data_IF_303768659697
#
_entry.id   IF_303768659697
#
_cell.length_a   1.000
_cell.length_b   1.000
_cell.length_c   1.000
_cell.angle_alpha   90.00
_cell.angle_beta   90.00
_cell.angle_gamma   90.00
#
_symmetry.space_group_name_H-M   'P 1'
#
loop_
_entity.id
_entity.type
_entity.pdbx_description
1 polymer ?
#
# COMPACT_ATOMS: atom_id res chain seq x y z
N UNK A 1 -17.65 -11.68 5.49
CA UNK A 1 -16.02 -11.62 5.78
C UNK A 1 -15.79 -10.32 5.97
N UNK A 2 -15.26 -10.16 5.10
CA UNK A 2 -14.90 -8.39 5.06
C UNK A 2 -15.43 -7.31 6.03
N UNK A 3 -17.03 -7.71 5.86
CA UNK A 3 -17.76 -6.98 7.54
C UNK A 3 -17.22 -7.34 8.67
N UNK A 4 -17.20 -8.47 8.62
CA UNK A 4 -16.41 -8.45 10.29
C UNK A 4 -15.02 -7.85 10.00
N UNK A 5 -14.15 -8.37 9.31
CA UNK A 5 -12.74 -7.83 9.01
C UNK A 5 -12.68 -5.93 9.51
N UNK A 6 -13.60 -5.09 8.95
CA UNK A 6 -13.82 -3.90 8.89
C UNK A 6 -14.23 -3.44 10.30
N UNK A 7 -15.53 -4.61 10.82
CA UNK A 7 -15.75 -3.98 12.21
C UNK A 7 -14.68 -4.34 13.23
N UNK A 8 -13.71 -5.46 13.10
CA UNK A 8 -13.05 -5.31 13.52
C UNK A 8 -11.98 -4.86 14.28
N UNK A 9 -11.55 -3.81 12.70
CA UNK A 9 -10.49 -2.66 12.38
C UNK A 9 -11.13 -1.47 13.55
N UNK A 10 -12.65 -1.69 13.13
CA UNK A 10 -13.19 -0.29 13.83
C UNK A 10 -13.15 -0.36 14.95
N UNK A 11 -13.58 -1.24 15.73
CA UNK A 11 -13.49 -1.35 17.24
C UNK A 11 -12.18 -1.32 17.53
N UNK A 12 -11.41 -1.78 17.29
CA UNK A 12 -10.13 -1.77 17.92
C UNK A 12 -9.21 -0.33 17.79
N UNK A 13 -9.57 0.09 16.59
CA UNK A 13 -9.21 1.44 16.54
C UNK A 13 -9.94 2.47 17.40
N UNK A 14 -11.12 2.20 17.73
CA UNK A 14 -11.65 3.18 19.25
C UNK A 14 -11.48 2.25 20.49
N UNK A 15 -10.48 1.74 20.28
CA UNK A 15 -9.90 1.00 21.75
C UNK A 15 -10.93 0.21 22.46
N UNK A 16 -12.32 -0.38 22.11
CA UNK A 16 -13.34 -0.93 22.49
C UNK A 16 -12.57 -2.24 22.93
N UNK A 17 -12.25 -3.05 22.02
CA UNK A 17 -11.28 -4.53 22.04
C UNK A 17 -9.98 -4.45 21.70
N UNK A 18 -9.78 -5.72 22.35
CA UNK A 18 -8.10 -6.15 21.81
C UNK A 18 -7.85 -6.68 20.27
N UNK A 19 -7.00 -7.12 19.92
CA UNK A 19 -6.80 -7.83 18.67
C UNK A 19 -7.08 -8.98 18.92
N UNK A 20 -7.12 -9.87 19.80
CA UNK A 20 -7.03 -11.09 20.18
C UNK A 20 -8.52 -11.53 20.42
N UNK A 21 -9.49 -10.28 21.06
CA UNK A 21 -11.01 -10.42 21.27
C UNK A 21 -11.79 -11.51 20.34
N UNK A 22 -12.46 -12.95 20.90
CA UNK A 22 -13.06 -13.24 19.78
C UNK A 22 -14.79 -12.36 19.85
N UNK A 23 -14.97 -12.41 18.45
CA UNK A 23 -16.15 -11.72 18.16
C UNK A 23 -17.04 -13.11 17.17
N UNK A 24 -17.92 -13.12 18.23
CA UNK A 24 -19.10 -13.59 17.89
C UNK A 24 -20.17 -13.25 16.52
N UNK A 25 -20.64 -14.10 16.02
CA UNK A 25 -21.04 -13.54 15.20
C UNK A 25 -22.59 -14.76 14.60
N UNK A 26 -24.07 -14.54 14.72
CA UNK A 26 -25.21 -14.84 14.47
C UNK A 26 -25.30 -14.64 12.81
N UNK A 27 -25.74 -15.62 11.97
CA UNK A 27 -26.07 -15.33 10.40
C UNK A 27 -27.43 -15.33 10.16
N UNK A 28 -27.71 -14.29 9.64
CA UNK A 28 -29.08 -14.16 9.02
C UNK A 28 -29.38 -14.75 7.26
N UNK A 29 -29.76 -15.60 6.77
CA UNK A 29 -29.24 -15.84 5.12
C UNK A 29 -30.70 -16.39 4.74
N UNK A 30 -31.36 -15.50 3.47
CA UNK A 30 -31.83 -16.26 2.67
C UNK A 30 -31.91 -15.88 0.95
N UNK A 31 -32.60 -16.83 0.59
CA UNK A 31 -32.73 -16.54 -1.26
C UNK A 31 -34.08 -16.40 -1.63
N UNK A 32 -33.97 -15.71 -2.68
CA UNK A 32 -35.15 -15.07 -3.62
C UNK A 32 -36.28 -16.75 -3.70
N UNK A 33 -37.11 -16.81 -3.27
CA UNK A 33 -38.05 -17.82 -2.58
C UNK A 33 -38.33 -18.91 -2.15
N UNK A 34 -36.95 -18.41 -0.74
CA UNK A 34 -36.77 -19.46 0.88
C UNK A 34 -37.34 -17.85 1.84
N UNK A 35 -37.28 -19.24 2.90
CA UNK A 35 -37.49 -18.29 4.12
C UNK A 35 -36.20 -18.02 4.73
N UNK A 36 -36.06 -17.06 5.86
CA UNK A 36 -34.89 -17.00 6.45
C UNK A 36 -34.18 -18.01 7.32
N UNK A 37 -33.15 -18.29 6.84
CA UNK A 37 -32.58 -19.22 8.42
C UNK A 37 -31.35 -18.24 8.84
N UNK A 38 -31.30 -18.69 10.04
CA UNK A 38 -30.82 -18.13 11.12
C UNK A 38 -29.51 -19.06 11.60
N UNK A 39 -28.52 -18.91 11.13
CA UNK A 39 -27.08 -19.34 12.17
C UNK A 39 -26.88 -19.21 12.62
N UNK A 40 -26.76 -20.11 13.90
CA UNK A 40 -25.59 -19.96 15.51
C UNK A 40 -24.58 -20.38 15.88
N UNK A 41 -23.64 -20.18 16.80
CA UNK A 41 -22.56 -21.00 17.33
C UNK A 41 -21.56 -20.42 15.82
N UNK A 42 -21.55 -19.38 15.57
CA UNK A 42 -19.83 -18.92 14.79
C UNK A 42 -18.66 -18.44 15.40
N UNK A 43 -17.81 -18.99 15.53
CA UNK A 43 -17.19 -18.33 16.54
C UNK A 43 -15.79 -17.88 15.42
N UNK A 44 -15.53 -17.30 13.97
CA UNK A 44 -14.75 -17.10 13.56
C UNK A 44 -15.24 -16.85 11.96
N UNK A 45 -14.54 -15.55 11.63
CA UNK A 45 -14.83 -14.59 10.29
C UNK A 45 -15.01 -15.89 8.94
N UNK A 46 -13.72 -16.87 9.23
CA UNK A 46 -13.53 -17.52 8.00
C UNK A 46 -15.02 -18.89 8.14
N UNK A 47 -15.01 -19.31 9.35
CA UNK A 47 -16.18 -20.37 9.59
C UNK A 47 -17.87 -19.72 9.07
N UNK A 48 -17.88 -18.51 9.56
CA UNK A 48 -19.00 -17.30 9.28
C UNK A 48 -19.21 -17.05 7.48
N UNK A 49 -18.36 -17.70 6.85
CA UNK A 49 -17.93 -17.46 5.34
C UNK A 49 -18.48 -19.23 5.03
N UNK A 50 -17.98 -20.06 5.55
CA UNK A 50 -18.38 -21.08 5.02
C UNK A 50 -19.57 -21.90 5.40
N UNK A 51 -19.72 -21.44 6.65
CA UNK A 51 -21.76 -21.51 6.94
C UNK A 51 -22.25 -20.56 6.62
N UNK A 52 -22.25 -19.71 5.39
CA UNK A 52 -22.98 -19.09 4.57
C UNK A 52 -23.49 -19.66 3.52
N UNK A 53 -22.14 -20.30 2.95
CA UNK A 53 -21.95 -20.86 1.49
C UNK A 53 -22.42 -21.95 1.20
N UNK A 54 -22.28 -23.00 2.78
CA UNK A 54 -23.57 -24.30 2.88
C UNK A 54 -24.44 -23.92 2.53
N UNK A 55 -25.22 -22.84 3.90
CA UNK A 55 -26.73 -22.44 3.69
C UNK A 55 -27.30 -21.96 1.95
N UNK A 56 -26.56 -21.13 1.73
CA UNK A 56 -27.16 -20.39 0.34
C UNK A 56 -27.32 -21.59 -0.75
N UNK A 57 -26.21 -22.49 -0.76
CA UNK A 57 -26.17 -24.02 -1.51
C UNK A 57 -27.58 -24.49 -1.21
N UNK A 58 -28.02 -25.13 -0.11
CA UNK A 58 -28.81 -25.83 0.59
C UNK A 58 -30.35 -24.83 -0.05
N UNK A 59 -30.43 -23.91 0.25
CA UNK A 59 -31.31 -22.88 0.17
C UNK A 59 -31.45 -22.82 -1.09
N UNK A 60 -31.23 -22.92 -2.36
CA UNK A 60 -31.00 -22.67 -3.89
C UNK A 60 -31.44 -24.01 -4.09
N UNK A 61 -31.22 -25.02 -3.86
CA UNK A 61 -31.35 -26.66 -4.08
C UNK A 61 -33.30 -26.96 -3.47
N UNK A 62 -33.16 -26.44 -2.66
CA UNK A 62 -34.70 -26.41 -2.20
C UNK A 62 -35.21 -25.96 -2.66
N UNK A 63 -35.12 -24.25 -3.23
CA UNK A 63 -35.81 -23.59 -4.33
C UNK A 63 -36.14 -23.96 -5.65
N UNK A 64 -34.85 -24.89 -6.06
CA UNK A 64 -34.51 -25.59 -7.47
C UNK A 64 -35.63 -26.68 -7.47
N UNK A 65 -36.06 -27.60 -6.58
CA UNK A 65 -36.64 -28.69 -5.68
C UNK A 65 -38.15 -28.24 -5.66
N UNK A 66 -38.40 -27.37 -5.85
CA UNK A 66 -40.16 -26.64 -5.51
C UNK A 66 -40.05 -27.02 -3.74
N UNK A 67 -39.29 -27.43 -2.89
CA UNK A 67 -39.30 -27.61 -1.83
C UNK A 67 -39.60 -26.00 -1.02
N UNK A 68 -40.48 -26.00 -0.22
CA UNK A 68 -40.39 -25.34 1.14
C UNK A 68 -39.21 -24.78 2.05
N UNK A 69 -38.98 -23.64 2.26
CA UNK A 69 -38.05 -23.32 3.25
C UNK A 69 -38.81 -22.38 4.35
N UNK A 70 -39.55 -23.05 5.84
CA UNK A 70 -39.43 -22.25 6.16
C UNK A 70 -38.62 -21.08 7.23
N UNK A 71 -38.78 -20.34 7.95
CA UNK A 71 -38.18 -19.59 9.09
C UNK A 71 -37.35 -20.66 9.92
N UNK A 72 -36.56 -20.81 10.38
CA UNK A 72 -35.34 -22.13 11.10
C UNK A 72 -34.37 -21.46 11.33
N UNK A 73 -33.75 -21.76 12.91
CA UNK A 73 -33.00 -21.76 13.18
C UNK A 73 -31.76 -22.69 13.07
N UNK A 74 -30.57 -23.15 12.51
CA UNK A 74 -29.46 -23.47 12.49
C UNK A 74 -28.21 -23.59 13.73
N UNK A 75 -27.52 -24.56 13.88
CA UNK A 75 -26.15 -24.55 14.33
C UNK A 75 -25.25 -24.85 13.04
N UNK A 76 -23.98 -24.00 13.55
CA UNK A 76 -22.92 -24.04 13.06
C UNK A 76 -21.66 -25.12 13.68
N UNK A 77 -21.75 -26.54 13.18
CA UNK A 77 -20.82 -27.64 13.81
C UNK A 77 -19.83 -27.18 13.02
N UNK A 78 -18.45 -26.73 13.55
CA UNK A 78 -17.14 -26.64 13.43
C UNK A 78 -16.46 -27.88 13.04
N UNK A 79 -16.51 -28.51 13.95
CA UNK A 79 -15.60 -29.69 13.40
C UNK A 79 -16.60 -30.71 11.99
N UNK A 80 -17.27 -30.97 12.03
CA UNK A 80 -18.22 -31.05 10.51
C UNK A 80 -18.05 -29.81 9.34
N UNK A 81 -18.11 -29.09 9.33
CA UNK A 81 -18.12 -28.05 9.06
C UNK A 81 -19.61 -28.03 8.39
N UNK A 82 -20.71 -28.31 8.95
CA UNK A 82 -22.14 -28.62 8.52
C UNK A 82 -23.30 -27.42 9.38
N UNK A 83 -24.41 -27.37 8.68
CA UNK A 83 -25.16 -26.36 9.51
C UNK A 83 -26.05 -27.61 10.17
N UNK A 84 -26.62 -27.77 10.99
CA UNK A 84 -27.43 -28.69 11.37
C UNK A 84 -28.85 -27.69 12.08
N UNK A 85 -30.15 -28.66 11.74
CA UNK A 85 -31.02 -28.04 12.94
C UNK A 85 -30.70 -28.22 13.88
N UNK A 86 -31.49 -26.89 14.62
CA UNK A 86 -31.66 -26.48 16.01
C UNK A 86 -32.76 -27.56 16.55
N UNK A 87 -32.57 -28.17 17.80
CA UNK A 87 -33.53 -29.01 17.97
C UNK A 87 -34.65 -28.53 18.81
N UNK A 88 -35.83 -28.97 17.53
CA UNK A 88 -37.67 -28.03 17.76
C UNK A 88 -37.68 -27.68 18.52
N UNK A 89 -37.36 -27.45 19.80
CA UNK A 89 -38.20 -27.16 21.37
C UNK A 89 -37.14 -25.92 21.87
N UNK A 90 -37.66 -25.05 21.60
CA UNK A 90 -37.24 -23.54 22.27
C UNK A 90 -37.74 -22.83 21.15
N UNK A 91 -39.43 -22.90 20.74
CA UNK A 91 -39.69 -21.50 20.43
C UNK A 91 -39.29 -20.20 21.60
N UNK A 92 -38.62 -18.97 20.60
CA UNK A 92 -38.42 -18.06 21.19
C UNK A 92 -39.95 -17.80 22.16
N UNK A 93 -39.11 -17.65 23.53
CA UNK A 93 -39.77 -17.24 24.97
C UNK A 93 -39.75 -15.80 24.36
N UNK A 94 -41.40 -15.55 24.29
CA UNK A 94 -41.59 -14.35 24.35
C UNK A 94 -41.37 -13.07 25.52
N UNK A 95 -39.99 -12.65 24.71
CA UNK A 95 -38.88 -12.08 25.92
C UNK A 95 -40.00 -10.38 26.16
N UNK A 96 -40.44 -10.91 27.92
CA UNK A 96 -41.44 -9.76 28.31
C UNK A 96 -40.57 -8.47 29.14
N UNK A 97 -40.10 -7.59 27.43
CA UNK A 97 -39.19 -6.57 27.83
C UNK A 97 -39.46 -5.99 28.91
N UNK A 98 -38.98 -5.66 30.22
CA UNK A 98 -39.45 -4.48 31.09
C UNK A 98 -38.23 -3.66 31.50
N UNK A 99 -38.40 -2.32 31.40
CA UNK A 99 -36.96 -1.70 32.10
C UNK A 99 -36.83 -2.00 33.33
N UNK A 100 -35.17 -2.16 33.28
CA UNK A 100 -34.75 -2.62 34.13
C UNK A 100 -34.82 -1.43 35.42
N UNK A 101 -35.74 -1.99 36.55
CA UNK A 101 -35.58 -0.45 37.95
C UNK A 101 -34.38 -0.30 38.31
N UNK A 102 -33.54 -1.00 38.64
CA UNK A 102 -32.36 -0.68 39.23
C UNK A 102 -31.43 0.32 38.31
N UNK A 103 -31.70 0.53 37.14
CA UNK A 103 -30.28 1.01 36.03
C UNK A 103 -31.65 2.70 35.72
N UNK A 104 -31.37 3.95 36.42
CA UNK A 104 -31.97 5.10 35.82
C UNK A 104 -31.50 5.39 34.60
N UNK A 105 -32.59 5.90 33.45
CA UNK A 105 -32.07 6.34 32.41
C UNK A 105 -30.99 6.72 32.31
N UNK A 106 -29.86 6.50 31.31
CA UNK A 106 -29.08 7.20 30.94
C UNK A 106 -28.74 8.22 29.71
N UNK A 107 -28.94 9.75 30.67
CA UNK A 107 -29.06 10.73 29.59
C UNK A 107 -27.42 10.89 28.44
N UNK A 108 -27.32 10.91 27.48
CA UNK A 108 -26.64 10.59 26.34
C UNK A 108 -26.93 12.29 25.91
N UNK A 109 -27.24 13.54 26.04
CA UNK A 109 -27.08 15.01 25.19
C UNK A 109 -25.95 15.15 25.79
N UNK A 110 -26.05 15.25 27.37
CA UNK A 110 -24.54 16.03 27.44
C UNK A 110 -23.42 15.66 26.92
N UNK A 111 -23.13 14.33 26.52
CA UNK A 111 -21.56 13.95 25.96
C UNK A 111 -21.68 13.60 24.85
N UNK A 112 -22.60 13.81 24.07
CA UNK A 112 -23.07 13.69 22.82
C UNK A 112 -21.69 14.52 21.92
N UNK A 113 -21.39 15.73 22.31
CA UNK A 113 -20.87 17.00 21.06
C UNK A 113 -19.32 16.07 21.77
N UNK A 114 -19.13 15.70 22.66
CA UNK A 114 -17.72 15.37 23.45
C UNK A 114 -17.26 13.58 22.58
N UNK A 115 -18.27 12.71 22.29
CA UNK A 115 -18.48 11.65 21.85
C UNK A 115 -18.24 12.07 20.19
N UNK A 116 -18.36 12.63 19.82
CA UNK A 116 -18.10 13.17 17.79
C UNK A 116 -17.29 13.25 17.94
N UNK A 117 -16.24 14.62 18.73
CA UNK A 117 -15.33 15.26 18.82
C UNK A 117 -14.29 14.56 18.85
N UNK A 118 -13.98 13.35 20.02
CA UNK A 118 -13.47 11.98 20.64
C UNK A 118 -13.39 10.71 19.19
N UNK A 119 -14.65 10.76 18.36
CA UNK A 119 -14.68 9.91 17.04
C UNK A 119 -14.54 10.70 16.12
N UNK A 120 -14.42 11.85 15.92
CA UNK A 120 -13.78 12.30 14.82
C UNK A 120 -12.05 12.42 15.30
N UNK A 121 -11.65 13.00 16.47
CA UNK A 121 -9.92 12.64 16.36
C UNK A 121 -9.62 11.17 15.87
N UNK A 122 -10.47 9.79 16.57
CA UNK A 122 -9.51 9.00 16.57
C UNK A 122 -9.95 8.54 14.67
N UNK A 123 -11.11 8.72 14.39
CA UNK A 123 -11.55 8.30 12.74
C UNK A 123 -10.71 9.36 11.95
N UNK A 124 -10.34 10.52 11.88
CA UNK A 124 -9.84 11.21 10.86
C UNK A 124 -8.46 10.49 10.99
N UNK A 125 -8.10 10.42 9.18
CA UNK A 125 -7.24 9.37 8.65
C UNK A 125 -6.19 10.11 9.08
N UNK A 126 -5.66 9.64 9.54
CA UNK A 126 -4.44 10.30 10.29
C UNK A 126 -3.23 10.11 9.10
N UNK A 127 -3.08 9.24 8.23
CA UNK A 127 -2.38 9.18 6.65
C UNK A 127 -2.25 10.74 6.50
N UNK A 128 -2.96 11.36 5.83
CA UNK A 128 -3.38 12.75 5.49
C UNK A 128 -2.80 13.86 6.08
N UNK A 129 -3.23 13.84 7.12
CA UNK A 129 -2.51 14.62 8.46
C UNK A 129 -1.06 14.30 8.91
N UNK A 130 -0.54 13.03 8.76
CA UNK A 130 0.85 12.82 8.98
C UNK A 130 1.69 13.25 7.77
N UNK A 131 1.50 13.20 6.77
CA UNK A 131 1.47 13.34 5.42
C UNK A 131 1.74 14.70 5.40
N UNK A 132 0.81 15.60 5.73
CA UNK A 132 0.81 17.01 5.33
C UNK A 132 1.62 17.73 6.34
N UNK A 133 1.00 17.56 7.52
CA UNK A 133 1.93 18.22 8.66
C UNK A 133 3.21 17.84 9.02
N UNK A 134 4.14 16.58 8.53
CA UNK A 134 5.10 16.01 9.00
C UNK A 134 5.81 15.75 7.77
N UNK A 135 5.35 16.41 6.31
CA UNK A 135 6.31 15.72 4.90
C UNK A 135 6.65 14.55 4.88
N UNK A 136 5.67 13.50 5.77
CA UNK A 136 6.04 11.61 5.54
C UNK A 136 5.56 11.24 3.91
N UNK A 137 6.44 10.50 3.88
CA UNK A 137 6.57 9.66 2.41
C UNK A 137 4.75 8.72 2.81
N UNK A 138 4.41 8.98 2.16
CA UNK A 138 2.98 8.36 2.10
C UNK A 138 2.95 6.95 2.24
N UNK A 139 4.12 6.02 2.14
CA UNK A 139 4.31 4.73 2.28
C UNK A 139 4.37 4.51 3.89
N UNK A 140 5.13 5.39 4.36
CA UNK A 140 5.66 5.59 6.27
C UNK A 140 4.27 6.12 6.55
N UNK A 141 3.56 7.04 6.60
CA UNK A 141 2.48 7.11 7.30
C UNK A 141 1.76 5.80 7.27
N UNK A 142 1.41 5.34 5.86
CA UNK A 142 0.40 4.21 5.87
C UNK A 142 1.19 3.49 6.59
N UNK A 143 1.65 2.88 6.59
CA UNK A 143 2.63 2.15 7.31
C UNK A 143 2.39 1.84 8.73
N UNK A 144 2.76 3.45 9.53
CA UNK A 144 2.80 3.38 10.59
C UNK A 144 0.88 3.64 11.26
N UNK A 145 -0.01 4.20 10.78
CA UNK A 145 -1.38 4.69 10.58
C UNK A 145 -2.10 3.17 10.28
N UNK A 146 -1.32 2.07 9.36
CA UNK A 146 -2.44 0.64 9.36
C UNK A 146 -2.13 -0.31 10.77
N UNK A 147 -0.99 0.51 11.56
CA UNK A 147 -0.64 -0.47 12.39
C UNK A 147 -0.79 0.09 13.87
N UNK A 148 -2.11 -0.45 14.67
CA UNK A 148 -2.43 0.31 15.89
C UNK A 148 -1.25 0.44 16.80
N UNK A 149 -0.16 -0.53 17.07
CA UNK A 149 0.60 -0.54 17.99
C UNK A 149 2.03 0.20 17.45
N UNK A 150 1.82 0.41 16.19
CA UNK A 150 2.92 1.69 15.84
C UNK A 150 2.63 2.67 15.60
N UNK A 151 1.59 2.94 15.76
CA UNK A 151 0.55 4.54 15.93
C UNK A 151 0.96 4.56 17.24
N UNK A 152 -0.05 4.26 18.01
CA UNK A 152 0.98 4.25 19.76
C UNK A 152 2.42 4.57 20.00
N UNK A 153 2.98 4.04 19.58
CA UNK A 153 4.30 4.34 19.92
C UNK A 153 5.14 5.64 18.87
N UNK A 154 4.83 5.90 18.05
CA UNK A 154 4.74 6.79 17.34
C UNK A 154 4.23 8.19 17.63
N UNK A 155 3.14 7.87 18.53
CA UNK A 155 2.16 8.85 19.01
C UNK A 155 2.86 9.20 20.31
N UNK A 156 3.69 8.76 21.28
CA UNK A 156 4.53 8.37 22.02
C UNK A 156 5.85 9.02 21.73
N UNK A 157 6.31 8.85 21.05
CA UNK A 157 7.51 10.13 20.03
C UNK A 157 7.13 11.03 19.72
N UNK A 158 5.87 11.48 19.34
CA UNK A 158 5.39 12.74 18.96
C UNK A 158 5.53 13.64 20.19
N UNK A 159 5.20 13.06 21.74
CA UNK A 159 4.88 14.14 22.77
C UNK A 159 6.03 14.61 23.03
N UNK A 160 7.28 14.51 22.63
CA UNK A 160 9.00 15.22 22.91
C UNK A 160 8.46 16.52 21.83
N UNK A 161 8.54 18.00 22.41
CA UNK A 161 8.32 18.87 21.56
C UNK A 161 9.58 19.27 20.78
N UNK A 162 10.71 18.64 21.57
CA UNK A 162 11.88 18.32 20.33
C UNK A 162 11.87 17.94 18.84
N UNK A 163 11.02 17.05 19.04
CA UNK A 163 10.77 16.06 17.88
C UNK A 163 9.60 16.72 17.24
N UNK A 164 8.71 17.48 18.29
CA UNK A 164 7.32 17.81 17.11
C UNK A 164 7.65 18.87 16.24
N UNK A 165 8.47 19.75 16.56
CA UNK A 165 8.73 21.02 16.18
C UNK A 165 10.05 20.84 14.57
N UNK A 166 10.59 19.59 14.43
CA UNK A 166 11.45 19.41 13.54
C UNK A 166 10.76 18.35 12.49
N UNK A 167 10.20 18.82 11.50
CA UNK A 167 9.38 17.97 10.43
C UNK A 167 10.29 16.48 9.89
N UNK A 168 11.88 17.23 9.81
CA UNK A 168 12.88 15.98 9.54
C UNK A 168 13.67 14.79 10.49
N UNK A 169 13.02 15.49 11.68
CA UNK A 169 13.61 14.59 13.21
C UNK A 169 12.37 13.60 12.88
N UNK A 170 11.25 14.08 13.10
CA UNK A 170 10.05 13.19 12.93
C UNK A 170 10.04 12.25 11.80
N UNK A 171 10.36 12.35 10.06
CA UNK A 171 10.34 11.88 9.32
C UNK A 171 11.51 10.14 9.60
N UNK A 172 13.01 11.10 10.14
CA UNK A 172 13.54 10.09 10.86
C UNK A 172 13.25 9.19 11.77
N UNK A 173 12.49 9.62 12.80
CA UNK A 173 12.00 8.61 13.91
C UNK A 173 10.93 8.00 12.93
N UNK A 174 10.23 8.26 12.57
CA UNK A 174 9.23 7.26 11.91
C UNK A 174 10.08 6.10 10.71
N UNK A 175 10.79 6.25 10.18
CA UNK A 175 11.71 5.81 9.44
C UNK A 175 12.85 4.45 10.37
N UNK A 176 13.13 5.47 11.31
CA UNK A 176 13.12 4.39 12.36
C UNK A 176 12.73 3.11 13.04
N UNK A 177 11.36 3.91 13.69
CA UNK A 177 10.21 2.60 14.39
C UNK A 177 9.77 2.00 13.01
N UNK A 178 9.91 1.97 11.45
CA UNK A 178 8.84 1.27 10.88
C UNK A 178 10.38 0.02 11.13
N UNK A 179 11.63 -0.11 10.50
CA UNK A 179 12.35 -0.55 9.95
C UNK A 179 12.93 -1.31 11.46
N UNK A 180 13.75 -0.70 12.35
CA UNK A 180 14.19 -1.14 13.49
C UNK A 180 13.00 -1.06 14.62
N UNK A 181 12.36 -0.12 14.67
CA UNK A 181 11.11 -0.92 15.70
C UNK A 181 10.53 -1.65 15.75
N UNK A 182 10.20 -1.72 14.72
CA UNK A 182 9.28 -3.39 14.26
C UNK A 182 10.29 -4.63 14.68
N UNK A 183 11.38 -4.39 14.31
CA UNK A 183 12.17 -5.94 14.47
C UNK A 183 12.54 -5.73 16.27
N UNK A 184 12.73 -4.83 16.62
CA UNK A 184 12.75 -4.94 18.34
C UNK A 184 11.37 -5.39 18.90
N UNK A 185 10.23 -4.82 18.28
CA UNK A 185 9.14 -5.25 19.11
C UNK A 185 9.32 -6.96 18.86
N UNK A 186 9.60 -7.49 17.24
CA UNK A 186 9.24 -8.80 17.54
C UNK A 186 10.28 -9.52 18.19
N UNK A 187 11.44 -8.95 18.47
CA UNK A 187 12.58 -9.55 19.86
C UNK A 187 11.88 -9.35 21.48
N UNK A 188 11.07 -8.31 21.76
CA UNK A 188 10.46 -8.77 22.36
C UNK A 188 10.47 -7.43 23.68
N UNK A 189 11.05 -6.09 22.82
CA UNK A 189 11.07 -4.95 23.75
C UNK A 189 9.38 -4.65 23.89
N UNK A 190 9.44 -3.56 24.85
CA UNK A 190 8.22 -3.08 24.89
C UNK A 190 8.06 -1.88 24.52
N UNK A 191 7.15 -1.51 24.44
CA UNK A 191 6.63 -0.39 23.22
C UNK A 191 7.39 1.27 23.95
N UNK A 192 7.58 1.06 24.81
CA UNK A 192 8.19 1.86 26.18
C UNK A 192 9.72 2.24 25.93
N UNK A 193 9.95 1.50 25.85
CA UNK A 193 11.43 1.15 25.10
C UNK A 193 11.45 1.90 24.19
N UNK A 194 10.82 0.81 23.25
CA UNK A 194 11.37 1.31 21.43
C UNK A 194 10.93 2.70 21.44
N UNK A 195 10.08 3.18 21.77
CA UNK A 195 9.67 4.69 21.55
C UNK A 195 11.30 5.33 22.44
N UNK A 196 11.30 5.05 23.80
CA UNK A 196 12.16 5.76 24.42
C UNK A 196 13.99 5.75 23.77
N UNK A 197 14.30 4.23 22.91
CA UNK A 197 15.38 4.46 22.22
C UNK A 197 15.37 5.30 21.14
N UNK A 198 13.69 5.36 20.22
CA UNK A 198 14.28 6.57 19.14
C UNK A 198 14.67 7.63 19.62
N UNK A 199 13.34 8.35 20.52
CA UNK A 199 13.65 9.69 21.13
C UNK A 199 15.21 9.88 21.23
N UNK A 200 15.70 8.70 22.06
CA UNK A 200 17.12 9.26 22.29
C UNK A 200 18.06 9.93 21.32
N UNK A 201 17.22 8.91 20.42
CA UNK A 201 18.93 8.83 19.02
C UNK A 201 18.61 10.08 18.27
N UNK A 202 17.50 10.52 18.20
CA UNK A 202 16.58 11.91 17.06
C UNK A 202 16.95 12.55 17.70
N UNK A 203 17.04 13.07 19.80
CA UNK A 203 17.83 13.84 20.02
C UNK A 203 19.40 14.46 19.82
N UNK A 204 19.68 13.11 19.67
CA UNK A 204 21.33 13.08 19.28
C UNK A 204 21.89 13.44 17.61
N UNK A 205 20.96 13.01 16.65
CA UNK A 205 21.22 13.24 15.71
C UNK A 205 20.56 15.01 15.37
N UNK A 206 19.71 15.50 16.33
CA UNK A 206 19.86 16.99 16.06
C UNK A 206 20.82 17.71 17.05
N UNK A 207 21.81 17.19 17.92
CA UNK A 207 22.99 17.25 17.93
C UNK A 207 23.91 17.74 17.09
N UNK A 208 23.97 16.54 16.29
CA UNK A 208 25.15 16.20 15.66
C UNK A 208 25.93 15.25 15.58
N UNK A 209 25.43 14.50 16.71
CA UNK A 209 26.91 13.82 17.60
C UNK A 209 26.52 12.40 16.86
N UNK A 210 25.66 11.76 16.51
CA UNK A 210 25.02 10.76 15.43
C UNK A 210 24.59 10.89 13.76
N UNK A 211 24.93 10.12 13.35
CA UNK A 211 24.24 9.91 11.83
C UNK A 211 23.01 9.09 11.81
N UNK A 212 22.30 9.63 10.70
CA UNK A 212 20.76 8.86 10.66
C UNK A 212 21.18 7.44 10.58
N UNK A 213 22.73 7.32 9.45
CA UNK A 213 23.02 5.76 9.24
C UNK A 213 23.56 4.89 10.53
N UNK A 214 24.33 5.59 11.43
CA UNK A 214 24.43 5.06 12.97
C UNK A 214 23.63 4.83 13.53
N UNK A 215 22.60 5.62 14.00
CA UNK A 215 21.17 5.65 14.66
C UNK A 215 20.44 3.95 14.44
N UNK A 216 20.50 3.99 12.63
CA UNK A 216 19.59 2.62 12.37
C UNK A 216 20.26 1.61 13.03
N UNK A 217 21.59 1.65 13.30
CA UNK A 217 22.40 0.24 13.79
C UNK A 217 22.78 0.51 15.40
N UNK A 218 22.65 1.58 15.69
CA UNK A 218 22.16 1.58 17.25
C UNK A 218 20.89 1.30 17.92
N UNK A 219 19.70 1.82 17.26
CA UNK A 219 18.38 1.38 17.59
C UNK A 219 18.57 -0.14 17.97
N UNK A 220 19.35 -1.16 17.18
CA UNK A 220 19.06 -2.44 16.98
C UNK A 220 20.40 -3.23 18.20
N UNK A 221 21.35 -2.74 18.17
CA UNK A 221 22.41 -2.90 18.85
C UNK A 221 22.92 -2.49 20.07
N UNK A 222 22.90 -1.42 20.12
CA UNK A 222 22.54 -0.50 21.66
C UNK A 222 24.44 -0.10 21.16
N UNK A 223 24.90 0.66 21.87
CA UNK A 223 26.31 1.46 22.33
C UNK A 223 27.56 0.56 22.22
N UNK A 224 27.26 -0.74 21.90
CA UNK A 224 28.09 -1.82 21.53
C UNK A 224 28.42 -2.00 20.15
N UNK A 225 27.21 -1.09 19.63
CA UNK A 225 27.78 -0.90 18.13
C UNK A 225 29.39 -0.01 17.57
N UNK A 226 29.06 0.92 18.59
CA UNK A 226 30.32 2.01 18.29
C UNK A 226 31.52 1.69 18.75
N UNK A 227 32.24 0.88 19.56
CA UNK A 227 33.03 0.09 19.91
C UNK A 227 33.83 -0.61 18.97
N UNK A 228 33.14 -1.06 17.82
CA UNK A 228 33.50 -2.05 16.55
C UNK A 228 34.63 -1.42 15.14
N UNK A 229 34.29 0.10 15.40
CA UNK A 229 34.75 0.81 14.31
C UNK A 229 36.29 1.54 14.63
N UNK A 230 37.26 1.09 13.65
CA UNK A 230 38.33 1.87 13.97
C UNK A 230 38.45 2.98 12.29
N UNK A 231 38.27 3.95 12.45
CA UNK A 231 38.17 4.71 11.39
C UNK A 231 39.66 5.32 10.98
N UNK A 232 39.62 5.16 9.50
CA UNK A 232 40.89 5.34 8.71
C UNK A 232 41.94 6.75 8.32
N UNK A 233 42.89 6.94 8.97
CA UNK A 233 43.67 8.10 9.14
C UNK A 233 43.90 8.35 7.79
N UNK A 234 44.31 9.52 7.28
CA UNK A 234 44.46 9.73 5.87
C UNK A 234 45.57 9.01 5.37
N UNK A 235 46.51 8.30 5.78
CA UNK A 235 47.82 7.64 5.33
C UNK A 235 47.32 6.41 4.56
N UNK A 236 46.09 5.70 5.01
CA UNK A 236 45.77 4.55 5.02
C UNK A 236 44.72 4.77 3.45
N UNK A 237 43.86 6.15 3.68
CA UNK A 237 43.19 6.85 2.49
C UNK A 237 44.02 7.04 1.07
N UNK A 238 45.02 8.00 1.30
CA UNK A 238 46.39 8.02 0.44
C UNK A 238 46.54 6.59 -0.12
N UNK A 239 47.09 5.94 0.44
CA UNK A 239 47.75 3.89 0.00
C UNK A 239 46.50 3.70 -0.73
N UNK A 240 45.31 2.86 -0.63
CA UNK A 240 44.29 2.62 -1.62
C UNK A 240 43.33 3.44 -2.24
N UNK A 241 43.74 4.66 -2.58
CA UNK A 241 43.53 5.82 -3.82
C UNK A 241 44.69 6.06 -4.90
N UNK A 242 46.05 5.73 -4.52
CA UNK A 242 47.25 5.44 -5.36
C UNK A 242 47.10 4.38 -6.02
N UNK A 243 47.04 3.04 -5.07
CA UNK A 243 47.05 1.83 -5.50
C UNK A 243 45.63 1.64 -6.64
N UNK A 244 44.25 2.02 -6.61
CA UNK A 244 43.05 2.08 -7.38
C UNK A 244 43.88 2.49 -8.71
N UNK A 245 44.31 3.45 -8.82
CA UNK A 245 44.97 4.93 -9.46
C UNK A 245 45.70 3.99 -10.17
N UNK A 246 46.93 3.30 -10.31
CA UNK A 246 48.30 2.88 -10.57
C UNK A 246 47.82 1.51 -10.87
N UNK A 247 46.55 0.97 -10.93
CA UNK A 247 45.97 -0.82 -11.73
C UNK A 247 44.98 -0.41 -12.95
N UNK A 248 44.45 0.87 -12.48
CA UNK A 248 43.58 1.26 -13.96
C UNK A 248 44.12 2.09 -15.12
N UNK A 249 45.23 2.72 -14.62
CA UNK A 249 46.24 2.93 -15.90
C UNK A 249 45.05 4.48 -16.19
N UNK A 250 44.81 5.28 -15.34
CA UNK A 250 43.71 6.55 -15.87
C UNK A 250 44.52 7.68 -16.25
N UNK A 251 44.26 8.00 -17.27
CA UNK A 251 45.16 9.35 -17.22
C UNK A 251 44.11 10.74 -17.63
N UNK A 252 42.72 9.96 -17.75
CA UNK A 252 41.44 11.21 -17.85
C UNK A 252 40.69 11.85 -17.02
N UNK A 253 40.54 13.21 -17.03
CA UNK A 253 39.54 13.76 -16.06
C UNK A 253 37.92 13.62 -16.16
N UNK A 254 37.47 13.14 -15.27
CA UNK A 254 35.93 12.87 -15.63
C UNK A 254 35.45 12.61 -14.38
N UNK A 255 33.68 13.93 -14.09
CA UNK A 255 33.06 13.00 -12.47
C UNK A 255 32.45 11.56 -12.79
N UNK A 256 32.81 11.07 -13.74
CA UNK A 256 32.18 9.56 -13.71
C UNK A 256 33.57 8.57 -13.48
N UNK A 257 34.84 9.20 -13.59
CA UNK A 257 36.00 8.53 -13.33
C UNK A 257 36.05 8.41 -11.95
N UNK A 258 36.26 9.78 -11.54
CA UNK A 258 36.14 10.62 -9.84
C UNK A 258 35.27 9.36 -8.93
N UNK A 259 34.01 9.02 -9.25
CA UNK A 259 33.20 8.47 -8.84
C UNK A 259 33.57 6.91 -8.86
N UNK A 260 33.65 6.27 -9.81
CA UNK A 260 34.27 5.46 -10.07
C UNK A 260 35.31 4.90 -9.20
N UNK A 261 36.56 5.59 -9.29
CA UNK A 261 37.81 5.25 -8.21
C UNK A 261 37.82 5.37 -6.65
N UNK A 262 36.38 6.48 -6.26
CA UNK A 262 35.77 6.72 -5.12
C UNK A 262 35.00 5.34 -5.13
N UNK A 263 34.10 4.63 -5.33
CA UNK A 263 33.67 3.54 -5.61
C UNK A 263 34.41 2.48 -5.32
N UNK A 264 35.53 2.22 -6.11
CA UNK A 264 36.41 1.10 -5.96
C UNK A 264 37.30 1.07 -4.76
N UNK A 265 37.74 2.26 -4.65
CA UNK A 265 38.60 2.66 -3.22
C UNK A 265 37.91 2.29 -2.01
N UNK A 266 36.42 2.71 -1.85
CA UNK A 266 35.98 2.40 -0.80
C UNK A 266 36.22 0.65 -0.67
N UNK A 267 35.01 0.18 -1.75
CA UNK A 267 35.05 -1.03 -2.01
C UNK A 267 36.17 -2.25 -1.21
N UNK A 268 37.75 -1.69 -1.58
CA UNK A 268 38.77 -2.03 -1.46
C UNK A 268 39.26 -1.90 0.29
N UNK A 269 38.84 -0.77 0.64
CA UNK A 269 39.01 -0.21 2.09
C UNK A 269 38.04 -1.18 2.96
N UNK A 270 36.56 -1.26 3.05
CA UNK A 270 35.48 -2.02 3.26
C UNK A 270 35.81 -3.67 3.27
N UNK A 271 36.72 -4.41 2.26
CA UNK A 271 37.64 -6.06 2.32
C UNK A 271 38.25 -5.96 3.40
N UNK A 272 39.39 -4.92 3.66
CA UNK A 272 40.57 -4.57 4.68
C UNK A 272 40.19 -4.46 5.87
N UNK A 273 38.72 -4.06 6.01
CA UNK A 273 37.93 -4.05 7.04
C UNK A 273 38.21 -2.30 7.91
N UNK A 274 38.77 -1.25 7.09
CA UNK A 274 38.85 -0.07 6.83
C UNK A 274 38.07 0.35 6.49
N UNK A 275 37.17 1.82 7.01
CA UNK A 275 36.31 2.67 7.27
C UNK A 275 36.91 4.27 7.05
N UNK A 276 36.05 4.92 5.53
CA UNK A 276 37.03 6.38 5.49
C UNK A 276 35.50 6.93 5.06
N UNK A 277 35.70 8.27 4.94
CA UNK A 277 34.50 8.96 4.40
C UNK A 277 34.78 9.07 3.55
N UNK A 278 33.46 8.84 2.56
CA UNK A 278 33.36 9.14 1.10
C UNK A 278 33.75 10.25 0.53
N UNK A 279 33.84 11.77 1.34
CA UNK A 279 34.36 12.97 0.63
C UNK A 279 35.26 12.82 1.18
N UNK A 280 36.17 12.26 2.24
CA UNK A 280 38.19 12.55 2.42
C UNK A 280 38.36 11.93 0.98
N UNK A 281 37.73 10.70 1.20
CA UNK A 281 38.35 9.97 -0.35
C UNK A 281 38.17 10.47 -1.48
N UNK A 282 37.07 10.95 -1.95
CA UNK A 282 36.76 11.96 -3.14
C UNK A 282 37.75 13.12 -3.12
N UNK A 283 38.26 13.80 -2.13
CA UNK A 283 38.70 15.07 -2.23
C UNK A 283 39.68 14.35 -2.24
N UNK A 284 41.09 13.80 -2.05
CA UNK A 284 42.24 13.00 -1.97
C UNK A 284 42.07 12.97 -3.71
N UNK A 285 40.97 12.22 -3.65
CA UNK A 285 41.00 11.46 -5.35
C UNK A 285 41.13 12.23 -6.27
N UNK A 286 40.23 13.52 -5.92
CA UNK A 286 39.99 14.93 -6.76
C UNK A 286 42.03 15.50 -7.22
N UNK A 287 42.34 15.70 -5.55
CA UNK A 287 43.67 16.29 -5.82
C UNK A 287 44.48 15.79 -6.96
N UNK A 288 44.71 14.12 -7.04
CA UNK A 288 45.56 13.48 -7.18
C UNK A 288 45.51 13.65 -8.70
N UNK A 289 43.80 13.58 -9.15
CA UNK A 289 43.70 13.84 -10.26
C UNK A 289 43.81 14.96 -11.21
N UNK A 290 43.79 16.05 -10.37
CA UNK A 290 44.50 17.43 -10.76
C UNK A 290 45.65 17.53 -11.13
N UNK A 291 46.55 16.77 -10.83
CA UNK A 291 48.40 16.99 -10.67
C UNK A 291 48.60 15.86 -11.57
N UNK A 292 47.74 14.94 -11.72
CA UNK A 292 48.08 13.87 -13.43
C UNK A 292 48.16 14.54 -14.85
N UNK A 293 47.15 15.39 -15.16
CA UNK A 293 47.46 15.69 -16.68
C UNK A 293 47.91 17.36 -17.12
N UNK A 294 48.60 17.64 -17.80
CA UNK A 294 48.53 18.78 -18.29
C UNK A 294 47.67 19.58 -19.37
N UNK A 295 47.34 20.88 -18.89
CA UNK A 295 46.69 21.81 -20.03
C UNK A 295 45.77 21.31 -21.01
N UNK A 296 45.10 20.84 -20.84
CA UNK A 296 43.68 21.55 -22.07
C UNK A 296 42.11 21.43 -21.50
N UNK A 297 41.81 22.46 -21.05
CA UNK A 297 40.31 22.47 -21.14
C UNK A 297 39.94 24.16 -20.74
N UNK A 298 39.70 24.77 -22.46
CA UNK A 298 39.17 26.27 -22.14
C UNK A 298 37.52 25.69 -23.09
N UNK A 299 37.18 24.84 -23.60
CA UNK A 299 35.75 24.66 -24.76
C UNK A 299 34.70 23.98 -24.09
N UNK A 300 34.54 23.58 -23.13
CA UNK A 300 33.97 22.61 -22.76
C UNK A 300 32.64 23.06 -21.79
N UNK A 301 32.64 24.38 -21.08
CA UNK A 301 31.72 24.90 -20.58
C UNK A 301 30.74 25.65 -21.02
N UNK A 302 30.47 25.68 -22.60
CA UNK A 302 29.01 26.14 -23.27
C UNK A 302 28.03 24.81 -23.43
N UNK A 303 28.09 23.36 -23.10
CA UNK A 303 27.00 22.60 -23.53
C UNK A 303 26.22 22.46 -22.59
N UNK A 304 26.55 22.67 -21.15
CA UNK A 304 25.26 22.17 -20.48
C UNK A 304 24.37 22.86 -19.33
N UNK A 305 24.03 24.13 -20.21
CA UNK A 305 22.77 25.16 -19.99
C UNK A 305 21.96 24.94 -20.32
N UNK A 306 21.61 23.92 -21.22
CA UNK A 306 20.52 23.94 -21.74
C UNK A 306 19.41 22.04 -21.70
N UNK A 307 19.62 21.76 -20.47
CA UNK A 307 18.97 20.76 -20.02
C UNK A 307 18.14 20.95 -18.73
N UNK A 308 18.47 22.04 -18.08
CA UNK A 308 17.32 22.06 -16.84
C UNK A 308 15.98 22.83 -17.12
N UNK A 309 15.26 23.21 -18.58
CA UNK A 309 14.35 23.65 -18.81
C UNK A 309 13.12 22.69 -19.47
N UNK A 310 12.81 21.85 -18.55
CA UNK A 310 11.54 20.99 -18.97
C UNK A 310 10.79 19.93 -17.77
N UNK A 311 10.66 20.90 -16.80
CA UNK A 311 9.46 20.10 -15.96
C UNK A 311 8.21 20.18 -16.61
N UNK A 312 7.90 19.11 -16.95
CA UNK A 312 6.64 18.49 -17.60
C UNK A 312 5.41 18.60 -17.08
N UNK A 313 4.39 19.59 -17.37
CA UNK A 313 2.62 20.12 -16.57
C UNK A 313 2.04 18.10 -17.11
N UNK A 314 1.70 18.02 -15.49
CA UNK A 314 0.66 17.23 -15.42
C UNK A 314 -0.41 17.87 -16.20
N UNK A 315 -0.91 16.88 -17.31
CA UNK A 315 -2.17 17.27 -18.32
C UNK A 315 -2.90 16.73 -17.28
N UNK A 316 -3.92 17.57 -17.11
CA UNK A 316 -5.17 17.81 -16.33
C UNK A 316 -5.81 16.92 -17.73
N UNK A 317 -6.73 15.98 -18.15
CA UNK A 317 -7.34 15.44 -18.55
C UNK A 317 -8.65 15.91 -18.51
N UNK A 318 -9.26 16.74 -19.48
CA UNK A 318 -10.57 17.74 -19.16
C UNK A 318 -11.97 16.51 -19.06
N UNK A 319 -12.62 16.58 -17.92
CA UNK A 319 -13.48 16.00 -17.39
C UNK A 319 -14.97 16.09 -18.32
N UNK A 320 -14.65 15.37 -19.74
CA UNK A 320 -16.24 15.48 -19.95
C UNK A 320 -16.43 13.87 -19.62
N UNK A 321 -17.86 13.82 -18.94
CA UNK A 321 -18.84 13.06 -18.41
C UNK A 321 -19.21 11.84 -20.07
N UNK A 322 -18.97 11.15 -20.06
CA UNK A 322 -19.54 10.48 -20.85
C UNK A 322 -20.97 9.90 -20.59
N UNK A 323 -22.06 10.54 -21.21
CA UNK A 323 -23.73 10.09 -21.18
C UNK A 323 -24.00 8.78 -20.45
N UNK A 324 -24.16 8.33 -19.49
CA UNK A 324 -24.54 7.22 -18.75
C UNK A 324 -25.41 6.28 -19.87
N UNK A 325 -26.08 7.03 -20.26
CA UNK A 325 -27.03 6.16 -21.72
C UNK A 325 -26.22 5.46 -22.59
N UNK A 326 -25.60 6.20 -23.04
CA UNK A 326 -24.45 5.74 -24.03
C UNK A 326 -23.76 4.36 -24.33
N UNK A 327 -23.52 4.31 -22.64
CA UNK A 327 -22.44 2.93 -22.53
C UNK A 327 -23.22 2.00 -22.44
N UNK A 328 -22.90 0.92 -22.52
CA UNK A 328 -23.10 -0.82 -23.34
C UNK A 328 -22.66 -1.47 -22.02
N UNK A 329 -23.18 -2.26 -21.48
CA UNK A 329 -22.70 -3.23 -20.20
C UNK A 329 -21.90 -3.96 -21.10
N UNK A 330 -20.98 -4.86 -20.40
CA UNK A 330 -19.98 -5.79 -21.15
C UNK A 330 -20.94 -7.30 -21.60
N UNK A 331 -22.07 -7.22 -20.40
CA UNK A 331 -22.93 -8.43 -21.07
C UNK A 331 -23.69 -8.34 -21.89
N UNK A 332 -23.95 -6.93 -22.28
CA UNK A 332 -24.94 -6.88 -23.63
C UNK A 332 -24.06 -6.86 -24.58
N UNK A 333 -22.84 -6.44 -24.39
CA UNK A 333 -22.17 -6.47 -25.67
C UNK A 333 -21.74 -7.83 -25.92
N UNK A 334 -21.54 -8.92 -24.66
CA UNK A 334 -20.90 -10.16 -25.11
C UNK A 334 -22.58 -10.76 -25.94
N UNK A 335 -23.19 -10.24 -25.79
CA UNK A 335 -24.58 -10.81 -25.79
C UNK A 335 -24.80 -10.49 -27.75
N UNK A 336 -24.61 -9.70 -27.87
CA UNK A 336 -24.61 -8.48 -29.66
C UNK A 336 -23.75 -9.37 -30.09
N UNK A 337 -22.53 -9.59 -29.45
CA UNK A 337 -21.31 -10.10 -30.66
C UNK A 337 -20.43 -9.82 -31.94
N UNK A 338 -21.37 -8.76 -32.27
CA UNK A 338 -20.83 -7.47 -33.41
C UNK A 338 -21.53 -6.61 -33.02
N UNK A 339 -21.07 -5.52 -34.33
CA UNK A 339 -21.13 -3.92 -34.50
C UNK A 339 -20.32 -2.84 -33.17
N UNK A 340 -21.40 -1.68 -33.59
CA UNK A 340 -20.12 -0.87 -32.00
C UNK A 340 -20.65 -0.87 -30.78
N UNK A 341 -20.09 -0.71 -29.61
CA UNK A 341 -20.61 -0.71 -28.41
C UNK A 341 -19.34 0.64 -27.83
N UNK A 342 -19.73 0.92 -26.57
CA UNK A 342 -19.22 2.43 -25.73
C UNK A 342 -18.83 1.54 -24.62
N UNK A 343 -18.09 1.25 -23.74
CA UNK A 343 -17.90 0.27 -22.43
C UNK A 343 -17.03 1.36 -21.35
N UNK A 344 -17.66 1.00 -20.67
CA UNK A 344 -16.67 1.89 -19.12
C UNK A 344 -16.80 0.42 -18.49
N UNK A 345 -15.45 0.48 -17.89
CA UNK A 345 -15.28 -0.14 -16.99
C UNK A 345 -13.23 -0.19 -16.58
N UNK A 346 -13.16 -0.80 -15.06
CA UNK A 346 -11.93 -1.01 -14.91
C UNK A 346 -10.82 -1.84 -15.49
N UNK A 347 -9.73 -1.57 -15.79
CA UNK A 347 -8.70 -2.84 -16.67
C UNK A 347 -8.68 -3.37 -15.56
N UNK A 348 -8.51 -5.01 -15.56
CA UNK A 348 -8.04 -6.13 -14.72
C UNK A 348 -7.11 -7.05 -15.05
N UNK A 349 -6.60 -6.90 -16.77
CA UNK A 349 -5.09 -7.15 -16.73
C UNK A 349 -4.70 -7.03 -18.43
N UNK A 350 -3.59 -6.77 -18.35
CA UNK A 350 -2.90 -6.37 -20.12
C UNK A 350 -1.96 -6.96 -20.62
N UNK A 351 -2.13 -7.44 -21.84
CA UNK A 351 -1.42 -8.26 -22.27
C UNK A 351 -0.42 -7.41 -23.64
N UNK A 352 0.91 -7.11 -23.59
CA UNK A 352 1.29 -6.60 -24.89
C UNK A 352 2.23 -7.52 -25.73
N UNK A 353 1.83 -7.45 -26.93
CA UNK A 353 2.64 -8.74 -27.98
C UNK A 353 2.55 -8.58 -29.26
N UNK A 354 3.13 -7.58 -29.73
CA UNK A 354 4.25 -7.66 -30.85
C UNK A 354 2.76 -6.64 -31.73
N UNK A 355 3.11 -5.29 -30.91
CA UNK A 355 2.50 -3.88 -31.16
C UNK A 355 1.00 -3.69 -31.23
N UNK A 356 0.74 -4.73 -30.43
CA UNK A 356 -0.71 -4.97 -29.93
C UNK A 356 -0.99 -5.18 -28.68
N UNK A 357 -1.81 -4.44 -28.00
CA UNK A 357 -2.38 -4.51 -26.61
C UNK A 357 -3.59 -5.22 -26.15
N UNK A 358 -3.67 -6.32 -25.58
CA UNK A 358 -4.91 -6.94 -24.50
C UNK A 358 -4.99 -6.59 -23.54
N UNK A 359 -6.51 -5.98 -23.23
CA UNK A 359 -6.93 -5.36 -22.30
C UNK A 359 -8.19 -6.28 -21.73
N UNK A 360 -8.25 -6.59 -20.80
CA UNK A 360 -9.31 -7.01 -19.82
C UNK A 360 -10.04 -5.97 -19.46
N UNK A 361 -11.63 -5.65 -19.62
CA UNK A 361 -12.21 -4.32 -19.48
C UNK A 361 -13.18 -5.03 -17.88
N UNK A 362 -13.37 -4.52 -17.00
CA UNK A 362 -14.38 -5.22 -16.16
C UNK A 362 -15.77 -3.86 -15.85
N UNK A 363 -16.67 -4.45 -15.54
CA UNK A 363 -17.58 -3.60 -15.49
C UNK A 363 -18.60 -4.64 -14.17
N UNK A 364 -19.56 -4.07 -13.72
CA UNK A 364 -20.59 -4.88 -13.03
C UNK A 364 -21.49 -5.96 -13.39
N UNK A 365 -21.40 -5.98 -15.08
CA UNK A 365 -22.21 -6.90 -15.64
C UNK A 365 -21.01 -8.40 -16.12
N UNK A 366 -20.02 -7.68 -16.18
CA UNK A 366 -18.81 -9.22 -16.44
C UNK A 366 -17.80 -8.05 -17.30
N UNK A 367 -16.78 -9.10 -17.70
CA UNK A 367 -15.72 -8.70 -18.54
C UNK A 367 -15.95 -8.74 -20.10
N UNK A 368 -14.69 -7.95 -20.76
CA UNK A 368 -14.63 -8.42 -21.62
C UNK A 368 -13.12 -7.85 -22.57
N UNK A 369 -12.69 -8.43 -23.74
CA UNK A 369 -11.24 -7.74 -23.85
C UNK A 369 -11.00 -6.96 -25.25
N UNK A 370 -10.55 -5.93 -24.61
CA UNK A 370 -10.45 -4.65 -25.75
C UNK A 370 -9.11 -5.09 -26.18
N UNK A 371 -8.90 -4.95 -27.66
CA UNK A 371 -7.40 -4.84 -28.34
C UNK A 371 -7.21 -3.74 -28.91
N UNK A 372 -6.15 -2.80 -28.88
CA UNK A 372 -5.68 -1.85 -29.65
C UNK A 372 -4.32 -2.16 -30.37
N UNK A 373 -4.29 -1.87 -31.71
CA UNK A 373 -3.34 -1.88 -32.30
C UNK A 373 -2.66 -0.80 -32.07
N UNK A 374 -0.90 -0.67 -32.39
CA UNK A 374 -0.15 0.69 -32.67
C UNK A 374 -0.11 1.08 -33.93
N UNK A 375 -0.84 0.45 -35.08
CA UNK A 375 -0.82 0.50 -36.47
C UNK A 375 -2.18 1.35 -36.11
N UNK A 376 -3.14 1.26 -35.93
CA UNK A 376 -4.91 1.73 -35.67
C UNK A 376 -4.40 3.16 -35.20
N UNK A 377 -3.89 3.56 -33.64
CA UNK A 377 -3.90 4.77 -33.08
C UNK A 377 -3.11 4.51 -32.47
N UNK A 378 -1.35 5.37 -32.29
CA UNK A 378 -0.52 5.09 -31.42
C UNK A 378 -0.91 6.24 -30.37
N UNK A 379 -1.50 7.10 -30.19
CA UNK A 379 -1.77 8.32 -28.92
C UNK A 379 -2.42 7.36 -28.15
N UNK A 380 -3.53 6.54 -28.33
CA UNK A 380 -4.26 5.56 -28.16
C UNK A 380 -3.75 4.46 -27.03
N UNK A 381 -2.69 3.69 -28.14
CA UNK A 381 -2.08 2.80 -27.60
C UNK A 381 -1.57 3.08 -26.67
N UNK A 382 -0.49 4.27 -26.92
CA UNK A 382 0.72 4.51 -25.75
C UNK A 382 0.37 4.87 -24.46
N UNK A 383 -1.18 5.55 -24.45
CA UNK A 383 -2.33 5.85 -23.28
C UNK A 383 -2.38 4.81 -22.87
N UNK A 384 -3.12 3.81 -23.34
CA UNK A 384 -3.95 2.37 -22.77
C UNK A 384 -2.41 1.86 -22.19
N UNK A 385 -1.07 1.68 -22.25
CA UNK A 385 -0.54 1.05 -22.20
C UNK A 385 0.34 1.55 -20.96
N UNK A 386 0.48 3.15 -21.12
CA UNK A 386 1.13 3.82 -19.82
C UNK A 386 -0.22 3.75 -18.40
N UNK A 387 -1.34 3.02 -19.12
CA UNK A 387 -2.36 3.02 -17.42
C UNK A 387 -2.04 1.50 -16.54
N UNK A 388 -2.00 2.34 -15.63
CA UNK A 388 -2.09 1.12 -14.13
C UNK A 388 -3.55 -0.16 -14.09
N UNK A 389 -3.51 -1.14 -13.84
CA UNK A 389 -4.21 -2.04 -13.60
C UNK A 389 -5.27 -1.56 -12.59
N UNK A 390 -6.62 -1.72 -12.71
CA UNK A 390 -7.22 -0.68 -12.16
C UNK A 390 -8.08 0.31 -12.45
N UNK A 391 -7.54 0.94 -13.52
CA UNK A 391 -7.82 1.85 -14.00
C UNK A 391 -9.02 2.06 -14.89
N UNK A 392 -9.91 3.28 -14.84
CA UNK A 392 -10.70 3.15 -14.88
C UNK A 392 -11.18 3.91 -16.29
N UNK A 393 -11.21 3.10 -17.46
CA UNK A 393 -11.29 3.36 -18.88
C UNK A 393 -12.81 3.96 -19.37
N UNK A 394 -13.02 4.72 -20.34
CA UNK A 394 -14.28 4.11 -21.21
C UNK A 394 -13.67 4.40 -22.62
N UNK A 395 -14.22 3.15 -23.57
CA UNK A 395 -13.14 2.49 -25.20
C UNK A 395 -14.88 2.53 -25.72
N UNK A 396 -14.75 3.02 -26.94
CA UNK A 396 -15.43 3.06 -27.94
C UNK A 396 -14.90 2.37 -29.29
N UNK A 397 -15.12 1.34 -30.01
CA UNK A 397 -14.86 0.16 -30.75
C UNK A 397 -15.70 -0.91 -31.49
N UNK A 398 -15.44 -1.28 -32.47
CA UNK A 398 -16.45 -2.46 -32.65
C UNK A 398 -16.07 -3.96 -31.97
N UNK A 399 -17.63 -4.27 -31.93
CA UNK A 399 -17.32 -5.97 -31.30
C UNK A 399 -17.14 -6.78 -32.65
N UNK A 400 -16.43 -8.08 -32.32
CA UNK A 400 -15.95 -8.92 -33.13
C UNK A 400 -15.84 -10.45 -32.77
N UNK A 401 -16.60 -11.25 -33.00
CA UNK A 401 -15.94 -12.43 -32.69
C UNK A 401 -15.16 -12.90 -32.74
N UNK A 402 -14.53 -13.18 -31.91
CA UNK A 402 -12.84 -14.34 -32.08
C UNK A 402 -12.65 -15.46 -30.98
N UNK A 403 -12.60 -16.50 -31.71
CA UNK A 403 -12.42 -18.02 -30.64
C UNK A 403 -11.10 -17.96 -29.81
N UNK A 404 -10.12 -16.99 -30.08
CA UNK A 404 -8.82 -16.78 -29.24
C UNK A 404 -9.16 -15.80 -28.19
N UNK A 405 -10.11 -14.74 -28.67
CA UNK A 405 -10.76 -14.04 -27.07
C UNK A 405 -11.29 -14.51 -25.90
N UNK A 406 -11.13 -14.37 -24.37
CA UNK A 406 -11.42 -15.78 -23.21
C UNK A 406 -12.95 -15.27 -23.38
N UNK A 407 -13.72 -14.47 -23.83
CA UNK A 407 -15.40 -14.54 -24.08
C UNK A 407 -15.79 -14.65 -25.37
N UNK A 408 -14.96 -15.27 -26.30
CA UNK A 408 -15.55 -15.65 -27.81
C UNK A 408 -15.94 -14.53 -28.82
N UNK A 409 -15.81 -13.02 -27.73
CA UNK A 409 -16.20 -12.03 -28.32
C UNK A 409 -14.97 -11.06 -27.86
N UNK A 410 -14.39 -9.94 -28.87
CA UNK A 410 -13.65 -8.68 -28.44
C UNK A 410 -14.20 -7.17 -29.07
N UNK A 411 -13.14 -6.45 -28.12
CA UNK A 411 -13.77 -5.06 -28.68
C UNK A 411 -12.00 -4.48 -29.22
N UNK A 412 -12.72 -3.83 -30.58
CA UNK A 412 -11.33 -3.47 -31.56
C UNK A 412 -11.67 -2.11 -31.24
N UNK A 413 -11.07 -1.45 -30.21
CA UNK A 413 -10.86 0.42 -29.34
C UNK A 413 -10.59 1.36 -30.81
N UNK A 414 -11.52 1.89 -31.03
CA UNK A 414 -11.05 2.71 -31.74
C UNK A 414 -11.12 4.50 -31.29
N UNK A 415 -11.72 4.14 -29.67
CA UNK A 415 -11.89 5.95 -29.67
C UNK A 415 -11.23 5.94 -27.95
N UNK A 416 -11.11 6.72 -27.05
CA UNK A 416 -10.64 6.33 -25.56
C UNK A 416 -11.12 7.84 -24.95
N UNK A 417 -12.40 7.91 -24.26
CA UNK A 417 -12.87 8.93 -23.84
C UNK A 417 -12.88 8.69 -22.41
N UNK A 418 -12.46 9.81 -21.27
CA UNK A 418 -12.28 10.02 -20.15
C UNK A 418 -11.50 8.35 -19.43
N UNK A 419 -10.59 9.09 -18.60
CA UNK A 419 -9.10 8.12 -17.99
C UNK A 419 -9.18 8.21 -16.71
N UNK A 420 -9.64 7.56 -15.75
CA UNK A 420 -9.48 7.38 -14.11
C UNK A 420 -7.76 6.96 -13.52
N UNK A 421 -6.74 7.19 -13.86
CA UNK A 421 -5.54 6.11 -13.52
C UNK A 421 -5.95 6.17 -12.04
N UNK A 422 -5.94 4.55 -12.13
CA UNK A 422 -5.28 4.01 -10.95
C UNK A 422 -3.81 4.39 -10.26
N UNK A 423 -3.81 4.78 -8.96
CA UNK A 423 -2.42 4.73 -8.47
C UNK A 423 -1.59 3.19 -8.81
N UNK A 424 -0.52 3.42 -8.77
CA UNK A 424 0.65 2.03 -8.93
C UNK A 424 0.15 1.54 -7.93
N UNK A 425 -0.18 -0.33 -8.12
CA UNK A 425 -0.20 -1.12 -7.30
C UNK A 425 0.93 -1.50 -6.51
N UNK A 426 1.03 -1.33 -5.19
CA UNK A 426 2.34 -1.59 -4.54
C UNK A 426 2.91 -2.92 -4.81
N UNK A 427 3.93 -2.97 -5.31
CA UNK A 427 4.09 -4.53 -5.30
C UNK A 427 4.81 -5.41 -4.26
#
# INVERSE_FOLDING_TARGET
RNFMEKLRELLTKLNIIQEDTVLKADANVSVKGSGRVEIKNIGSSADLRKALQIEIMRLRRYVEEGLEVEQETRHWDDRRKVTTPARGKETEQEYRYIPDLNIPPIPLAPIKQDIETKLTEILQEPKEELVAKYNLQPSIAEAITRNPRLNRIFQNILESDLLRRDTKLVSSAAKLLINQGSKLLKRGFSEADVAGRIKQLCIRIAAGEVTFNEAKRLVLEGEEARERIKQADKATIQRFVDEVLSEERITAKSRKILDYIVGKALRKMKSSGIKADPVEVAEYAREVLQRIAPEQEKQKEELNMKEEAGLGETQTIPQSFVKTDEITSTRKALQAGEGEATLAGWIESRMNLGGKSFIILRDWSGWIQCVVSKELDERIFNILTSLNLESFITVRGKLRRDERAPTGVELVVEELKAVFPSASLPL
#
